data_IF_975135550214
#
_entry.id   IF_975135550214
#
_cell.length_a   1.000
_cell.length_b   1.000
_cell.length_c   1.000
_cell.angle_alpha   90.00
_cell.angle_beta   90.00
_cell.angle_gamma   90.00
#
_symmetry.space_group_name_H-M   'P 1'
#
loop_
_entity.id
_entity.type
_entity.pdbx_description
1 polymer ?
#
# COMPACT_ATOMS: atom_id res chain seq x y z
N UNK A 1 25.60 -21.50 -8.98
CA UNK A 1 25.41 -19.97 -9.70
C UNK A 1 25.49 -19.16 -8.97
N UNK A 2 25.99 -18.44 -8.68
CA UNK A 2 26.89 -17.48 -7.87
C UNK A 2 25.92 -16.19 -7.59
N UNK A 3 24.87 -16.39 -6.78
CA UNK A 3 23.80 -15.56 -6.44
C UNK A 3 25.04 -13.87 -6.36
N UNK A 4 24.38 -13.15 -6.95
CA UNK A 4 25.64 -11.96 -6.24
C UNK A 4 25.27 -11.17 -5.03
N UNK A 5 25.62 -11.40 -4.06
CA UNK A 5 25.33 -10.57 -2.87
C UNK A 5 25.16 -9.47 -2.93
N UNK A 6 23.94 -8.97 -2.37
CA UNK A 6 23.36 -7.51 -2.72
C UNK A 6 24.82 -6.36 -2.30
N UNK A 7 24.72 -5.16 -2.91
CA UNK A 7 25.69 -4.69 -2.89
C UNK A 7 25.30 -2.87 -2.05
N UNK A 8 25.79 -2.27 -1.39
CA UNK A 8 25.55 -0.73 -1.34
C UNK A 8 26.90 -0.07 -1.38
N UNK A 9 26.83 0.24 -2.39
CA UNK A 9 27.76 0.95 -3.19
C UNK A 9 29.10 -0.25 -3.31
N UNK A 10 30.33 0.02 -2.09
CA UNK A 10 31.13 -0.63 -2.36
C UNK A 10 31.23 -1.46 -1.68
N UNK A 11 30.41 -1.44 -0.53
CA UNK A 11 30.26 -2.71 0.67
C UNK A 11 28.95 -3.68 0.10
N UNK A 12 29.59 -5.15 0.37
CA UNK A 12 28.70 -6.10 0.36
C UNK A 12 27.38 -6.86 1.32
N UNK A 13 26.61 -6.36 1.65
CA UNK A 13 25.79 -6.77 2.55
C UNK A 13 25.77 -8.18 3.55
N UNK A 14 26.06 -8.07 4.52
CA UNK A 14 26.15 -9.03 5.51
C UNK A 14 25.29 -9.56 5.60
N UNK A 15 24.36 -8.91 6.72
CA UNK A 15 22.96 -9.12 7.00
C UNK A 15 22.03 -8.09 6.70
N UNK A 16 20.87 -7.78 6.99
CA UNK A 16 19.90 -6.78 7.14
C UNK A 16 18.29 -7.73 8.11
N UNK A 17 17.49 -6.53 8.47
CA UNK A 17 16.49 -6.72 9.27
C UNK A 17 15.60 -5.91 8.80
N UNK A 18 14.73 -6.07 8.57
CA UNK A 18 13.42 -5.09 7.96
C UNK A 18 12.52 -4.94 9.48
N UNK A 19 12.54 -3.69 9.91
CA UNK A 19 11.43 -3.12 11.28
C UNK A 19 10.76 -2.13 10.34
N UNK A 20 9.38 -2.74 10.57
CA UNK A 20 8.01 -1.19 9.65
C UNK A 20 8.70 -1.57 8.25
N UNK A 21 8.58 0.75 7.92
CA UNK A 21 9.14 0.99 7.03
C UNK A 21 10.85 0.79 6.49
N UNK A 22 11.36 0.50 7.78
CA UNK A 22 12.81 0.67 7.80
C UNK A 22 13.37 -0.94 7.16
N UNK A 23 14.80 -0.78 6.82
CA UNK A 23 15.35 -1.93 7.00
C UNK A 23 16.85 -1.11 7.53
N UNK A 24 17.51 -2.16 8.70
CA UNK A 24 18.93 -2.05 8.91
C UNK A 24 19.76 -2.44 8.23
N UNK A 25 20.96 -2.23 8.20
CA UNK A 25 21.79 -2.93 7.61
C UNK A 25 23.21 -3.13 7.90
N UNK A 26 24.08 -4.32 7.55
CA UNK A 26 24.98 -4.28 7.92
C UNK A 26 26.24 -4.68 6.56
N UNK A 27 26.90 -4.04 6.76
CA UNK A 27 27.81 -4.61 5.58
C UNK A 27 29.51 -4.31 5.52
N UNK A 28 30.00 -5.16 4.62
CA UNK A 28 31.71 -5.05 4.72
C UNK A 28 32.41 -4.52 3.36
N UNK A 29 33.64 -3.81 3.43
CA UNK A 29 34.48 -3.71 2.33
C UNK A 29 35.42 -3.92 2.32
N UNK A 30 35.60 -5.14 2.34
CA UNK A 30 37.29 -6.45 1.85
C UNK A 30 38.34 -5.68 1.74
N UNK A 31 37.79 -4.56 0.72
CA UNK A 31 39.30 -4.05 0.06
C UNK A 31 39.76 -2.54 0.40
N UNK A 32 38.77 -2.01 1.45
CA UNK A 32 38.99 -0.81 1.52
C UNK A 32 40.14 -1.17 2.47
N UNK A 33 41.30 0.38 3.00
CA UNK A 33 42.27 0.59 3.35
C UNK A 33 42.50 1.94 4.30
N UNK A 34 41.02 2.46 4.40
CA UNK A 34 40.97 3.57 4.62
C UNK A 34 40.29 3.84 6.10
N UNK A 35 40.18 2.49 7.28
CA UNK A 35 39.23 2.71 8.20
C UNK A 35 37.63 2.52 8.61
N UNK A 36 37.62 2.29 7.11
CA UNK A 36 36.15 1.87 7.15
C UNK A 36 35.59 0.96 6.36
N UNK A 37 36.19 -0.53 7.05
CA UNK A 37 35.71 -1.68 6.69
C UNK A 37 34.44 -2.10 6.50
N UNK A 38 33.90 -1.82 7.73
CA UNK A 38 32.48 -2.61 7.93
C UNK A 38 31.34 -0.81 7.88
N UNK A 39 30.26 -1.32 7.83
CA UNK A 39 29.16 0.25 7.85
C UNK A 39 28.12 -0.71 8.13
N UNK A 40 27.04 0.22 8.80
CA UNK A 40 25.74 0.25 9.37
C UNK A 40 25.27 1.44 9.17
N UNK A 41 24.21 0.75 8.54
CA UNK A 41 23.07 1.97 7.72
C UNK A 41 21.52 1.49 7.71
N UNK A 42 20.77 2.28 7.53
CA UNK A 42 19.31 2.59 7.26
C UNK A 42 19.05 1.68 5.26
N UNK A 43 18.45 1.64 5.24
CA UNK A 43 18.10 1.44 4.00
C UNK A 43 16.34 1.32 3.67
N UNK A 44 16.20 2.06 2.26
CA UNK A 44 14.54 2.40 1.80
C UNK A 44 14.39 2.07 0.58
N UNK A 45 13.88 1.01 -0.02
CA UNK A 45 14.17 0.50 -1.23
C UNK A 45 12.28 0.06 -1.69
N UNK A 46 12.74 0.31 -2.99
CA UNK A 46 11.12 0.48 -3.51
C UNK A 46 11.69 -0.49 -5.05
N UNK A 47 10.85 -0.44 -6.09
CA UNK A 47 11.41 -0.95 -7.55
C UNK A 47 12.55 -0.12 -8.24
N UNK A 48 12.44 0.98 -7.86
CA UNK A 48 12.99 2.02 -8.73
C UNK A 48 14.41 2.22 -8.22
N UNK A 49 14.76 2.62 -6.69
CA UNK A 49 16.18 2.72 -5.94
C UNK A 49 16.03 2.63 -4.43
N UNK A 50 16.96 2.60 -4.44
CA UNK A 50 17.50 2.12 -2.86
C UNK A 50 18.67 3.57 -2.28
N UNK A 51 17.63 3.88 -1.26
CA UNK A 51 18.10 5.26 -0.72
C UNK A 51 18.50 4.77 0.85
N UNK A 52 20.02 4.92 1.23
CA UNK A 52 20.74 4.97 2.37
C UNK A 52 20.86 6.53 3.16
N UNK A 53 20.58 5.73 4.37
CA UNK A 53 20.41 6.81 5.68
C UNK A 53 21.48 6.49 6.72
N UNK A 54 21.90 7.75 7.46
CA UNK A 54 22.71 7.18 8.33
C UNK A 54 23.70 6.80 8.81
N UNK A 55 24.42 6.46 7.48
CA UNK A 55 25.59 5.49 7.28
C UNK A 55 27.01 5.44 8.24
N UNK A 56 27.20 4.90 8.80
CA UNK A 56 28.20 4.57 9.71
C UNK A 56 29.29 3.97 9.61
N UNK A 57 30.75 4.27 9.04
CA UNK A 57 31.63 3.38 8.77
C UNK A 57 32.76 3.21 10.38
N UNK A 58 33.33 2.08 10.21
CA UNK A 58 34.60 1.51 10.91
C UNK A 58 35.16 0.98 10.98
N UNK A 59 36.65 0.51 11.10
CA UNK A 59 37.30 -0.61 11.23
C UNK A 59 37.21 -1.64 12.27
N UNK A 60 36.20 -1.33 13.59
CA UNK A 60 36.05 -2.05 14.38
C UNK A 60 34.79 -2.89 13.96
N UNK A 61 34.38 -4.10 13.99
CA UNK A 61 33.53 -5.19 13.25
C UNK A 61 32.94 -5.18 14.81
N UNK A 62 33.17 -5.22 16.26
CA UNK A 62 32.23 -5.55 16.85
C UNK A 62 31.62 -3.98 17.48
N UNK A 63 32.50 -2.92 17.17
CA UNK A 63 31.71 -1.80 17.12
C UNK A 63 30.54 -1.46 16.27
N UNK A 64 30.73 -2.06 14.77
CA UNK A 64 29.40 -1.47 14.04
C UNK A 64 28.20 -2.92 14.38
N UNK A 65 28.75 -3.86 14.63
CA UNK A 65 27.86 -5.07 15.10
C UNK A 65 27.12 -4.49 16.22
N UNK A 66 28.03 -4.41 17.41
CA UNK A 66 26.92 -3.28 18.61
C UNK A 66 25.95 -2.30 17.68
N UNK A 67 26.11 -1.44 16.92
CA UNK A 67 25.39 -0.07 16.42
C UNK A 67 24.40 -0.93 15.57
N UNK A 68 24.93 -1.84 14.71
CA UNK A 68 23.53 -2.67 14.28
C UNK A 68 22.56 -3.00 14.94
N UNK A 69 23.32 -4.01 16.45
CA UNK A 69 22.01 -4.10 17.23
C UNK A 69 21.09 -3.26 18.32
N UNK A 70 21.83 -2.46 18.30
CA UNK A 70 21.06 -1.20 19.16
C UNK A 70 19.84 -0.66 17.69
N UNK A 71 20.36 -0.43 16.55
CA UNK A 71 19.42 0.35 15.51
C UNK A 71 18.13 -0.55 15.70
N UNK A 72 18.51 -1.88 15.38
CA UNK A 72 17.43 -2.97 14.95
C UNK A 72 16.70 -2.71 16.11
N UNK A 73 17.10 -2.84 18.04
CA UNK A 73 16.15 -3.18 18.70
C UNK A 73 15.33 -1.65 19.11
N UNK A 74 15.62 -0.52 18.52
CA UNK A 74 15.12 0.76 18.80
C UNK A 74 14.62 1.10 17.70
N UNK A 75 14.34 0.62 16.39
CA UNK A 75 13.58 0.71 15.68
C UNK A 75 12.29 -0.42 15.87
N UNK A 76 13.06 -1.60 16.19
CA UNK A 76 11.43 -2.19 16.66
C UNK A 76 10.49 -2.00 17.71
N UNK A 77 11.01 -1.01 18.83
CA UNK A 77 10.73 -0.37 19.79
C UNK A 77 9.64 0.93 19.46
N UNK A 78 10.19 1.54 18.79
CA UNK A 78 9.42 2.79 17.89
C UNK A 78 8.55 1.94 17.27
N UNK A 79 8.72 1.08 16.04
CA UNK A 79 7.36 0.44 15.50
C UNK A 79 6.37 -0.27 16.50
N UNK A 80 6.78 -0.98 17.70
CA UNK A 80 5.57 -1.24 18.65
C UNK A 80 5.24 -0.24 19.14
N UNK A 81 5.75 1.24 19.30
CA UNK A 81 4.69 2.50 20.01
C UNK A 81 3.64 2.48 18.68
N UNK A 82 4.19 2.61 17.54
CA UNK A 82 3.03 3.04 16.59
C UNK A 82 2.10 1.67 17.06
N UNK A 83 2.05 0.98 16.58
CA UNK A 83 1.25 -0.70 16.67
C UNK A 83 0.50 -0.28 17.60
N UNK A 84 0.96 -0.13 19.40
CA UNK A 84 0.06 0.34 20.67
C UNK A 84 -0.92 1.64 19.99
N UNK A 85 -0.79 2.53 19.90
CA UNK A 85 -0.91 4.06 18.99
C UNK A 85 -2.20 4.01 18.38
N UNK A 86 -2.57 2.81 17.52
CA UNK A 86 -3.48 2.56 16.10
C UNK A 86 -4.56 2.51 17.15
N UNK A 87 -4.89 2.14 18.47
CA UNK A 87 -5.98 1.66 18.95
C UNK A 87 -7.02 0.76 18.67
N UNK A 88 -6.48 -0.22 17.99
CA UNK A 88 -7.00 -1.66 17.49
C UNK A 88 -6.69 -2.66 17.59
N UNK A 89 -7.81 -3.44 17.90
CA UNK A 89 -7.30 -4.99 18.20
C UNK A 89 -6.10 -5.37 17.31
N UNK A 90 -5.36 -6.56 17.64
CA UNK A 90 -3.92 -6.45 16.54
C UNK A 90 -4.67 -7.87 16.25
N UNK A 91 -5.56 -8.04 15.28
CA UNK A 91 -6.12 -9.33 14.67
C UNK A 91 -5.45 -9.82 13.37
N UNK A 92 -5.06 -11.11 13.01
CA UNK A 92 -5.03 -11.59 11.83
C UNK A 92 -6.27 -12.49 10.53
N UNK A 93 -6.51 -11.82 9.25
CA UNK A 93 -7.68 -12.10 8.52
C UNK A 93 -6.89 -13.34 8.21
N UNK A 94 -7.72 -14.21 8.51
CA UNK A 94 -7.76 -15.76 7.51
C UNK A 94 -8.42 -16.29 7.05
N UNK A 95 -8.42 -17.19 6.06
CA UNK A 95 -8.98 -17.88 4.69
C UNK A 95 -10.49 -18.31 5.27
N UNK A 96 -10.39 -18.51 6.65
CA UNK A 96 -11.64 -18.68 7.62
C UNK A 96 -12.70 -17.73 7.21
N UNK A 97 -12.24 -16.59 7.65
CA UNK A 97 -12.87 -15.40 7.13
C UNK A 97 -13.39 -15.26 5.99
N UNK A 98 -12.70 -15.01 4.96
CA UNK A 98 -13.03 -15.10 3.58
C UNK A 98 -14.23 -16.08 2.86
N UNK A 99 -14.56 -15.65 1.89
CA UNK A 99 -15.11 -16.20 0.93
C UNK A 99 -13.91 -16.24 -0.13
N UNK A 100 -13.18 -17.55 -0.73
CA UNK A 100 -12.19 -17.50 -1.34
C UNK A 100 -12.24 -17.31 -3.07
N UNK A 101 -11.19 -16.62 -2.96
CA UNK A 101 -11.40 -15.93 -4.40
C UNK A 101 -11.57 -16.68 -5.18
N UNK A 102 -11.69 -16.52 -6.68
CA UNK A 102 -11.77 -17.23 -7.87
C UNK A 102 -11.95 -16.28 -9.18
N UNK A 103 -11.01 -16.63 -9.55
CA UNK A 103 -10.58 -15.87 -11.67
C UNK A 103 -12.02 -15.29 -11.95
N UNK A 104 -13.16 -16.10 -11.88
CA UNK A 104 -14.58 -15.99 -12.19
C UNK A 104 -15.15 -15.26 -11.78
N UNK A 105 -15.27 -14.58 -10.68
CA UNK A 105 -15.91 -13.65 -9.83
C UNK A 105 -15.16 -11.96 -9.88
N UNK A 106 -16.16 -11.44 -9.93
CA UNK A 106 -15.97 -9.97 -9.92
C UNK A 106 -15.29 -9.24 -8.76
N UNK A 107 -14.62 -8.75 -8.13
CA UNK A 107 -14.49 -8.19 -6.69
C UNK A 107 -14.26 -6.55 -6.96
N UNK A 108 -14.88 -6.03 -7.69
CA UNK A 108 -14.80 -4.62 -7.94
C UNK A 108 -16.22 -4.03 -7.09
N UNK A 109 -15.67 -2.71 -6.05
CA UNK A 109 -16.21 -2.41 -4.75
C UNK A 109 -16.30 -3.62 -3.81
N UNK A 110 -16.09 -4.53 -3.91
CA UNK A 110 -15.60 -5.66 -2.49
C UNK A 110 -14.66 -4.98 -1.60
N UNK A 111 -14.89 -5.47 0.08
CA UNK A 111 -13.82 -5.76 0.65
C UNK A 111 -13.01 -7.38 0.35
N UNK A 112 -11.80 -6.95 0.37
CA UNK A 112 -11.04 -8.20 -0.03
C UNK A 112 -9.72 -8.13 1.45
N UNK A 113 -9.61 -9.35 1.66
CA UNK A 113 -8.11 -9.55 2.62
C UNK A 113 -7.04 -9.86 1.64
N UNK A 114 -5.81 -9.46 1.73
CA UNK A 114 -4.49 -9.73 0.70
C UNK A 114 -4.09 -10.95 1.67
N UNK A 115 -3.66 -11.87 0.97
CA UNK A 115 -2.56 -13.00 1.88
C UNK A 115 -1.53 -12.04 2.57
N UNK A 116 -1.80 -12.65 3.97
CA UNK A 116 -0.35 -12.02 4.58
C UNK A 116 0.69 -12.86 4.26
N UNK A 117 0.86 -14.13 3.48
CA UNK A 117 2.39 -14.52 2.97
C UNK A 117 3.14 -13.56 2.10
N UNK A 118 2.09 -12.65 1.37
CA UNK A 118 2.82 -11.42 0.71
C UNK A 118 3.41 -9.98 1.18
N UNK A 119 2.68 -9.98 2.20
CA UNK A 119 3.41 -9.05 3.54
C UNK A 119 4.27 -9.25 4.32
N UNK A 120 5.27 -8.33 4.29
CA UNK A 120 6.23 -8.46 5.26
C UNK A 120 5.41 -8.73 7.12
N UNK A 121 6.95 -9.60 7.89
CA UNK A 121 5.96 -10.10 8.84
C UNK A 121 5.02 -9.05 9.81
N UNK A 122 6.00 -8.24 10.43
CA UNK A 122 5.12 -7.20 11.22
C UNK A 122 4.05 -6.42 10.70
N UNK A 123 3.67 -6.88 9.33
CA UNK A 123 2.47 -6.14 8.85
C UNK A 123 1.40 -7.88 8.39
N UNK A 124 1.78 -8.35 8.98
CA UNK A 124 0.35 -9.48 9.04
C UNK A 124 -1.17 -9.03 9.78
N UNK A 125 -1.64 -8.12 9.78
CA UNK A 125 -2.17 -7.57 10.85
C UNK A 125 -3.71 -7.30 9.52
N UNK A 126 -4.61 -7.24 10.23
CA UNK A 126 -5.88 -6.72 9.85
C UNK A 126 -6.03 -5.29 9.07
N UNK A 127 -5.35 -4.15 10.30
CA UNK A 127 -5.19 -3.15 9.70
C UNK A 127 -4.39 -3.19 8.16
N UNK A 128 -3.28 -4.04 8.08
CA UNK A 128 -2.93 -4.17 6.56
C UNK A 128 -3.03 -5.24 5.64
N UNK A 129 -4.25 -5.83 5.72
CA UNK A 129 -4.71 -6.75 5.11
C UNK A 129 -5.71 -6.60 4.10
N UNK A 130 -6.64 -5.53 4.65
CA UNK A 130 -8.34 -5.34 4.99
C UNK A 130 -7.82 -4.10 3.24
N UNK A 131 -8.65 -4.31 2.17
CA UNK A 131 -8.64 -3.19 1.47
C UNK A 131 -10.26 -3.02 0.80
N UNK A 132 -10.40 -1.94 0.36
CA UNK A 132 -11.50 -2.14 -0.66
C UNK A 132 -11.49 -1.43 -2.49
N UNK A 133 -11.85 -2.36 -3.03
CA UNK A 133 -11.34 -2.43 -4.12
C UNK A 133 -11.86 -1.43 -5.14
N UNK A 134 -10.55 -1.03 -6.19
CA UNK A 134 -11.73 0.47 -6.88
C UNK A 134 -11.60 0.33 -7.99
N UNK A 135 -11.12 -1.14 -8.57
CA UNK A 135 -11.07 -1.33 -10.05
C UNK A 135 -9.28 -1.75 -10.25
N UNK A 136 -9.54 -2.13 -11.49
CA UNK A 136 -8.26 -2.71 -12.21
C UNK A 136 -8.63 -4.14 -13.32
N UNK A 137 -7.79 -4.48 -14.27
CA UNK A 137 -8.11 -5.18 -14.82
C UNK A 137 -8.38 -6.94 -14.55
N UNK A 138 -7.50 -7.13 -13.18
CA UNK A 138 -7.56 -8.05 -12.38
C UNK A 138 -8.86 -8.25 -11.30
N UNK A 139 -9.40 -7.04 -11.27
CA UNK A 139 -10.53 -7.20 -10.30
C UNK A 139 -11.73 -7.80 -11.08
N UNK A 140 -12.14 -7.52 -12.39
CA UNK A 140 -13.14 -7.97 -13.27
C UNK A 140 -12.97 -9.44 -13.44
N UNK A 141 -14.50 -9.88 -13.21
CA UNK A 141 -14.46 -11.40 -13.70
C UNK A 141 -13.89 -11.80 -14.89
N UNK A 142 -13.13 -12.95 -15.04
CA UNK A 142 -12.75 -13.69 -16.40
C UNK A 142 -11.74 -12.34 -16.83
N UNK A 143 -10.92 -11.85 -16.18
CA UNK A 143 -10.12 -11.04 -17.00
C UNK A 143 -8.76 -11.78 -17.57
N UNK A 144 -8.19 -11.07 -18.13
CA UNK A 144 -6.46 -11.45 -18.56
C UNK A 144 -5.73 -10.45 -17.71
N UNK A 145 -6.10 -9.44 -17.09
CA UNK A 145 -5.25 -8.98 -16.08
C UNK A 145 -5.43 -9.24 -14.98
N UNK A 146 -3.89 -9.20 -14.34
CA UNK A 146 -3.93 -9.38 -13.19
C UNK A 146 -4.40 -8.11 -12.06
N UNK A 147 -3.84 -6.93 -12.24
CA UNK A 147 -3.78 -5.87 -11.11
C UNK A 147 -4.90 -5.25 -10.89
N UNK A 148 -4.90 -5.51 -9.41
CA UNK A 148 -6.30 -4.96 -8.57
C UNK A 148 -5.84 -4.16 -8.02
N UNK A 149 -6.38 -2.85 -8.39
CA UNK A 149 -6.12 -1.37 -7.62
C UNK A 149 -7.22 -1.43 -6.26
N UNK A 150 -7.04 -1.00 -5.16
CA UNK A 150 -7.49 -0.85 -4.19
C UNK A 150 -7.08 0.03 -3.23
N UNK A 151 -7.94 0.40 -2.01
CA UNK A 151 -7.89 1.24 -1.12
C UNK A 151 -7.59 0.78 0.33
N UNK A 152 -6.73 0.88 1.39
CA UNK A 152 -6.10 0.16 2.51
C UNK A 152 -7.73 0.77 3.32
N UNK A 153 -8.14 0.42 4.24
CA UNK A 153 -9.48 0.46 5.03
C UNK A 153 -8.93 1.26 5.92
N UNK A 154 -7.65 1.02 6.44
CA UNK A 154 -7.32 2.13 7.80
C UNK A 154 -7.12 3.32 7.28
N UNK A 155 -5.79 3.30 6.40
CA UNK A 155 -4.95 4.46 6.34
C UNK A 155 -5.33 5.29 4.92
N UNK A 156 -6.42 4.86 4.63
CA UNK A 156 -6.90 5.21 2.88
C UNK A 156 -5.68 5.34 2.06
N UNK A 157 -4.72 4.33 2.38
CA UNK A 157 -3.94 4.60 1.31
C UNK A 157 -3.86 3.90 -0.08
N UNK A 158 -3.83 4.05 -1.09
CA UNK A 158 -4.55 3.52 -3.01
C UNK A 158 -2.79 2.58 -2.90
N UNK A 159 -3.15 1.50 -3.60
CA UNK A 159 -1.70 0.71 -3.42
C UNK A 159 -2.47 -0.07 -4.72
N UNK A 160 -1.20 -1.51 -5.41
CA UNK A 160 -1.65 -1.59 -6.18
C UNK A 160 -1.55 -3.73 -5.68
N UNK A 161 -2.29 -4.11 -5.87
CA UNK A 161 -1.80 -5.73 -5.71
C UNK A 161 -1.74 -6.44 -6.70
N UNK A 162 -1.47 -7.76 -6.87
CA UNK A 162 -2.14 -8.68 -8.00
C UNK A 162 -3.26 -9.62 -7.62
N UNK A 163 -3.75 -10.22 -8.84
CA UNK A 163 -4.92 -10.75 -8.36
C UNK A 163 -4.92 -12.12 -7.37
N UNK A 164 -3.21 -12.71 -7.83
CA UNK A 164 -3.11 -14.17 -6.84
C UNK A 164 -2.88 -13.51 -5.51
N UNK A 165 -2.31 -12.47 -5.16
CA UNK A 165 -2.38 -11.98 -3.69
C UNK A 165 -3.67 -11.94 -2.98
N UNK A 166 -4.58 -12.17 -3.71
CA UNK A 166 -6.11 -11.72 -3.08
C UNK A 166 -6.51 -12.91 -2.47
N UNK A 167 -6.65 -13.00 -1.00
CA UNK A 167 -6.81 -14.35 -0.46
C UNK A 167 -8.41 -14.30 -0.62
N UNK A 168 -9.24 -13.20 -0.69
CA UNK A 168 -11.01 -13.76 -1.04
C UNK A 168 -11.34 -12.20 -0.74
N UNK A 169 -12.80 -12.17 -0.65
CA UNK A 169 -14.01 -11.48 -0.26
C UNK A 169 -14.29 -11.52 1.11
N UNK A 170 -13.63 -10.51 2.35
CA UNK A 170 -13.77 -10.90 3.72
C UNK A 170 -15.66 -10.98 3.90
N UNK A 171 -15.64 -11.81 4.60
CA UNK A 171 -17.37 -12.11 5.02
C UNK A 171 -17.76 -11.07 6.13
N UNK A 172 -19.10 -10.24 5.80
CA UNK A 172 -19.32 -9.19 6.46
C UNK A 172 -19.60 -9.04 7.98
N UNK A 173 -19.71 -10.48 8.42
CA UNK A 173 -19.98 -10.87 9.72
C UNK A 173 -18.50 -10.75 10.39
N UNK A 174 -17.65 -10.99 9.54
CA UNK A 174 -16.08 -11.20 10.11
C UNK A 174 -15.41 -9.75 10.44
N UNK A 175 -15.50 -8.70 9.10
CA UNK A 175 -14.60 -7.56 9.84
C UNK A 175 -14.65 -7.27 10.71
N UNK A 176 -13.79 -6.86 11.53
CA UNK A 176 -13.32 -6.21 12.62
C UNK A 176 -14.40 -4.88 12.46
N UNK A 177 -15.10 -4.48 14.34
CA UNK A 177 -15.90 -3.13 14.20
C UNK A 177 -15.45 -2.10 13.51
N UNK A 178 -14.01 -2.04 13.71
CA UNK A 178 -13.30 -0.56 12.78
C UNK A 178 -13.72 -0.75 11.47
N UNK A 179 -13.12 -1.71 11.06
CA UNK A 179 -13.57 -2.14 9.23
C UNK A 179 -14.78 -2.25 8.74
N UNK A 180 -15.69 -2.24 9.95
CA UNK A 180 -17.06 -2.52 9.22
C UNK A 180 -17.73 -0.60 9.15
N UNK A 181 -17.43 0.42 10.07
CA UNK A 181 -17.21 1.37 10.39
C UNK A 181 -16.45 2.20 8.97
N UNK A 182 -15.52 1.66 8.42
CA UNK A 182 -14.74 2.49 7.73
C UNK A 182 -15.12 1.88 6.13
N UNK A 183 -15.20 0.79 5.89
CA UNK A 183 -15.90 0.31 5.24
C UNK A 183 -17.21 1.02 4.79
N UNK A 184 -18.21 1.54 5.45
CA UNK A 184 -19.72 2.13 5.43
C UNK A 184 -19.39 3.55 4.72
N UNK A 185 -17.98 4.11 5.27
CA UNK A 185 -17.28 5.32 5.06
C UNK A 185 -17.04 4.92 3.30
N UNK A 186 -16.47 4.28 3.00
CA UNK A 186 -16.34 4.00 1.63
C UNK A 186 -17.07 4.06 0.43
N UNK A 187 -18.32 3.36 1.10
CA UNK A 187 -19.92 3.20 0.02
C UNK A 187 -20.21 4.48 0.03
N UNK A 188 -20.27 5.50 1.10
CA UNK A 188 -21.27 6.50 1.32
C UNK A 188 -20.20 7.63 0.42
N UNK A 189 -19.27 7.66 0.70
CA UNK A 189 -18.23 8.51 -0.58
C UNK A 189 -18.55 7.97 -2.20
N UNK A 190 -18.19 6.87 -1.96
CA UNK A 190 -18.83 6.69 -3.73
C UNK A 190 -20.10 6.76 -3.81
N UNK A 191 -21.35 6.28 -3.35
CA UNK A 191 -22.73 6.69 -3.98
C UNK A 191 -22.43 8.36 -4.09
N UNK A 192 -22.14 9.17 -2.99
CA UNK A 192 -22.33 10.47 -3.69
C UNK A 192 -21.57 11.07 -4.68
N UNK A 193 -20.51 10.65 -5.04
CA UNK A 193 -19.80 10.57 -5.78
C UNK A 193 -20.19 10.38 -7.34
N UNK A 194 -20.47 9.00 -7.35
CA UNK A 194 -21.48 8.82 -8.33
C UNK A 194 -23.01 9.45 -8.46
N UNK A 195 -23.39 10.24 -7.94
CA UNK A 195 -24.61 11.17 -7.75
C UNK A 195 -23.87 12.19 -8.43
N UNK A 196 -23.11 12.89 -8.12
CA UNK A 196 -22.75 13.76 -8.35
C UNK A 196 -22.23 13.70 -9.83
N UNK A 197 -21.76 12.66 -10.47
CA UNK A 197 -21.88 12.31 -11.80
C UNK A 197 -23.11 12.03 -12.99
N UNK A 198 -23.64 11.71 -11.91
CA UNK A 198 -24.68 11.93 -12.64
C UNK A 198 -25.84 12.88 -12.49
N UNK A 199 -25.58 13.39 -11.95
CA UNK A 199 -26.22 14.64 -11.70
C UNK A 199 -25.77 15.55 -12.20
N UNK A 200 -24.13 15.99 -13.11
CA UNK A 200 -23.85 16.88 -14.20
C UNK A 200 -24.15 16.60 -15.17
N UNK A 201 -25.00 15.32 -15.40
CA UNK A 201 -25.72 15.77 -17.55
C UNK A 201 -26.53 15.82 -17.27
N UNK A 202 -27.74 16.86 -16.57
CA UNK A 202 -28.62 17.37 -16.42
C UNK A 202 -28.96 18.92 -16.95
N UNK A 203 -27.31 19.60 -16.93
CA UNK A 203 -27.53 20.97 -17.08
C UNK A 203 -27.04 21.78 -18.50
N UNK A 204 -26.85 20.61 -20.19
CA UNK A 204 -26.97 20.89 -21.06
C UNK A 204 -28.23 21.57 -21.25
N UNK A 205 -27.88 23.27 -21.50
CA UNK A 205 -29.03 24.38 -21.75
C UNK A 205 -29.78 23.54 -23.03
N UNK A 206 -31.17 23.57 -22.70
CA UNK A 206 -32.19 24.18 -23.75
C UNK A 206 -32.40 25.71 -24.38
N UNK A 207 -31.51 25.79 -25.42
CA UNK A 207 -31.33 26.58 -26.34
C UNK A 207 -32.92 27.67 -26.80
N UNK A 208 -33.88 28.28 -25.84
CA UNK A 208 -34.94 28.84 -26.63
C UNK A 208 -34.27 29.88 -27.32
N UNK A 209 -34.81 29.41 -28.85
CA UNK A 209 -34.80 30.68 -30.19
C UNK A 209 -36.01 31.18 -29.79
N UNK A 210 -36.01 32.22 -29.84
CA UNK A 210 -36.82 33.39 -29.78
C UNK A 210 -36.96 33.74 -31.14
N UNK A 211 -38.34 34.11 -31.55
CA UNK A 211 -38.53 34.73 -33.29
C UNK A 211 -37.99 35.78 -32.95
N UNK A 212 -37.42 36.37 -34.03
CA UNK A 212 -37.74 37.93 -34.08
C UNK A 212 -38.75 38.78 -35.12
N UNK A 213 -39.27 39.64 -33.76
CA UNK A 213 -40.58 40.44 -34.46
C UNK A 213 -39.55 40.55 -35.29
N UNK A 214 -40.66 41.17 -36.38
CA UNK A 214 -39.96 41.66 -37.74
C UNK A 214 -41.08 43.12 -37.45
N UNK A 215 -40.35 44.59 -37.56
CA UNK A 215 -41.05 45.80 -37.60
C UNK A 215 -41.41 46.01 -38.67
N UNK A 216 -42.54 46.16 -38.46
CA UNK A 216 -43.30 47.16 -39.95
C UNK A 216 -43.22 48.80 -39.55
N UNK A 217 -42.56 48.98 -40.22
CA UNK A 217 -42.18 50.89 -40.55
C UNK A 217 -41.41 50.84 -41.95
N UNK A 218 -42.61 51.02 -42.91
CA UNK A 218 -42.27 51.83 -43.84
C UNK A 218 -44.09 51.85 -44.79
N UNK A 219 -44.59 53.15 -44.63
CA UNK A 219 -45.84 53.34 -45.19
C UNK A 219 -45.03 55.10 -45.36
N UNK A 220 -45.55 55.52 -45.97
CA UNK A 220 -45.53 56.69 -46.82
C UNK A 220 -45.67 57.34 -47.90
#
# INVERSE_FOLDING_TARGET
MNEGKRRIGEYTVLCSVNVGEKEVFLASNEQSTNGDKFMCGFAERNDLFELCSECMVSDDYIEIVHLFGSRVANEAELFKEQVEKLDIPITLITEADCIPDHYSKDINGKIIAIDPKVLKPEFQRADRQLYYVTGGFGASANSRGSAVFCTNLHTGKSTRYERMDVMGEVKPERLPEWAKEKAQEFLQKKRNKDKERXGGQSKEGIIIFQPKKKSDDDVX
#
